data_IF_900757933112
#
_entry.id   IF_900757933112
#
_cell.length_a   1.000
_cell.length_b   1.000
_cell.length_c   1.000
_cell.angle_alpha   90.00
_cell.angle_beta   90.00
_cell.angle_gamma   90.00
#
_symmetry.space_group_name_H-M   'P 1'
#
loop_
_entity.id
_entity.type
_entity.pdbx_description
1 polymer ?
#
# COMPACT_ATOMS: atom_id res chain seq x y z
N UNK A 1 -34.26 21.50 33.84
CA UNK A 1 -33.39 21.66 32.55
C UNK A 1 -31.92 21.30 33.09
N UNK A 2 -31.83 20.18 32.92
CA UNK A 2 -29.87 19.75 33.08
C UNK A 2 -30.07 19.93 31.69
N UNK A 3 -28.74 20.74 31.72
CA UNK A 3 -27.91 20.42 30.42
C UNK A 3 -26.78 19.72 30.73
N UNK A 4 -26.50 18.72 30.52
CA UNK A 4 -25.66 17.60 30.23
C UNK A 4 -24.97 18.57 28.93
N UNK A 5 -23.29 18.56 29.84
CA UNK A 5 -22.30 19.49 29.32
C UNK A 5 -21.24 18.09 28.71
N UNK A 6 -21.54 17.71 27.71
CA UNK A 6 -20.35 16.16 27.13
C UNK A 6 -19.01 16.87 27.68
N UNK A 7 -18.33 15.65 28.54
CA UNK A 7 -17.01 15.74 28.89
C UNK A 7 -16.19 15.95 27.47
N UNK A 8 -14.74 16.32 27.13
CA UNK A 8 -14.16 16.96 26.07
C UNK A 8 -13.43 15.29 25.74
N UNK A 9 -13.74 14.41 26.24
CA UNK A 9 -13.25 12.86 26.08
C UNK A 9 -14.65 12.49 24.85
N UNK A 10 -16.15 12.75 25.50
CA UNK A 10 -17.09 12.22 24.83
C UNK A 10 -17.03 13.12 23.31
N UNK A 11 -17.24 14.27 23.27
CA UNK A 11 -17.18 15.52 22.25
C UNK A 11 -15.95 14.84 21.24
N UNK A 12 -15.09 14.46 21.39
CA UNK A 12 -13.64 14.06 20.68
C UNK A 12 -14.33 12.73 19.92
N UNK A 13 -14.79 11.93 20.93
CA UNK A 13 -15.18 10.93 20.01
C UNK A 13 -16.29 11.17 19.03
N UNK A 14 -17.04 11.99 19.63
CA UNK A 14 -18.33 12.02 18.75
C UNK A 14 -17.86 12.98 17.59
N UNK A 15 -17.13 13.96 17.43
CA UNK A 15 -16.32 14.37 16.45
C UNK A 15 -15.61 13.54 15.73
N UNK A 16 -14.71 12.27 16.24
CA UNK A 16 -13.99 10.81 15.55
C UNK A 16 -15.13 10.50 15.17
N UNK A 17 -16.08 9.98 15.38
CA UNK A 17 -17.58 9.42 14.50
C UNK A 17 -17.56 10.05 13.61
N UNK A 18 -18.06 11.70 13.83
CA UNK A 18 -18.72 12.96 13.13
C UNK A 18 -17.64 12.29 11.09
N UNK A 19 -16.54 12.29 11.62
CA UNK A 19 -15.58 12.01 9.91
C UNK A 19 -16.44 11.35 9.36
N UNK A 20 -16.44 11.57 8.33
CA UNK A 20 -16.85 10.71 7.21
C UNK A 20 -15.54 9.57 6.72
N UNK A 21 -15.86 8.45 6.33
CA UNK A 21 -14.98 7.33 5.47
C UNK A 21 -15.59 6.98 4.30
N UNK A 22 -14.16 7.40 3.54
CA UNK A 22 -14.14 6.26 1.81
C UNK A 22 -13.15 5.26 1.66
N UNK A 23 -14.23 4.37 1.48
CA UNK A 23 -13.33 2.72 1.56
C UNK A 23 -13.25 2.71 -0.19
N UNK A 24 -11.90 1.65 -0.41
CA UNK A 24 -11.04 1.62 -1.48
C UNK A 24 -11.09 0.30 -1.66
N UNK A 25 -11.76 -0.07 -2.39
CA UNK A 25 -11.54 -1.70 -2.54
C UNK A 25 -10.18 -1.89 -3.70
N UNK A 26 -9.10 -3.11 -3.47
CA UNK A 26 -8.33 -3.84 -4.71
C UNK A 26 -8.99 -5.51 -4.47
N UNK A 27 -8.83 -5.18 -5.47
CA UNK A 27 -8.68 -6.73 -6.24
C UNK A 27 -8.14 -7.54 -6.41
N UNK A 28 -6.92 -7.48 -6.28
CA UNK A 28 -5.58 -7.83 -6.03
C UNK A 28 -4.88 -7.49 -4.47
N UNK A 29 -3.70 -8.52 -4.78
CA UNK A 29 -3.06 -8.43 -3.23
C UNK A 29 -2.79 -7.22 -3.39
N UNK A 30 -2.41 -6.36 -2.14
CA UNK A 30 -1.85 -5.42 -1.48
C UNK A 30 -0.21 -5.19 -1.32
N UNK A 31 0.13 -4.29 -2.21
CA UNK A 31 1.75 -4.36 -1.89
C UNK A 31 1.77 -3.32 -0.70
N UNK A 32 1.97 -4.11 0.02
CA UNK A 32 2.05 -2.35 1.35
C UNK A 32 2.80 -1.55 1.20
N UNK A 33 4.34 -1.64 0.39
CA UNK A 33 5.12 0.08 0.12
C UNK A 33 4.22 0.51 -0.69
N UNK A 34 3.85 0.29 -1.55
CA UNK A 34 2.91 1.08 -2.57
C UNK A 34 2.10 1.65 -2.37
N UNK A 35 1.05 1.09 -1.22
CA UNK A 35 -0.51 1.16 -0.65
C UNK A 35 0.15 2.92 0.51
N UNK A 36 1.53 2.50 1.17
CA UNK A 36 2.06 3.38 1.62
C UNK A 36 2.26 4.49 1.46
N UNK A 37 2.88 4.69 0.34
CA UNK A 37 3.34 5.66 -0.49
C UNK A 37 1.99 6.36 -1.42
N UNK A 38 1.22 5.71 -1.95
CA UNK A 38 0.39 6.23 -2.25
C UNK A 38 -0.52 6.81 -1.31
N UNK A 39 -0.97 6.53 -0.22
CA UNK A 39 -1.24 7.27 1.07
C UNK A 39 -0.90 8.29 1.55
N UNK A 40 0.47 8.44 1.75
CA UNK A 40 1.26 9.22 2.14
C UNK A 40 1.00 10.42 0.68
N UNK A 41 1.20 10.32 -0.40
CA UNK A 41 1.06 11.15 -1.63
C UNK A 41 -0.21 11.89 -1.81
N UNK A 42 -1.38 11.21 -1.09
CA UNK A 42 -3.22 11.55 -0.92
C UNK A 42 -2.76 12.46 0.46
N UNK A 43 -2.29 12.04 1.22
CA UNK A 43 -1.99 13.03 2.33
C UNK A 43 -1.34 14.18 2.10
N UNK A 44 -0.55 14.41 1.39
CA UNK A 44 0.32 15.66 0.97
C UNK A 44 -0.69 16.30 0.10
N UNK A 45 -1.20 15.68 -1.35
CA UNK A 45 -2.49 16.48 -1.98
C UNK A 45 -3.54 17.40 -1.20
N UNK A 46 -3.99 16.28 -0.18
CA UNK A 46 -4.76 17.14 0.72
C UNK A 46 -4.35 17.41 2.10
N UNK A 47 -3.41 18.32 1.75
CA UNK A 47 -2.57 18.86 3.49
C UNK A 47 -3.44 19.70 4.06
N UNK A 48 -4.76 20.25 3.61
CA UNK A 48 -5.45 21.29 4.83
C UNK A 48 -6.85 20.47 5.17
N UNK A 49 -6.75 19.37 4.60
CA UNK A 49 -7.92 18.12 4.92
C UNK A 49 -7.51 17.03 5.95
N UNK A 50 -8.18 16.74 7.12
CA UNK A 50 -7.71 15.66 7.86
C UNK A 50 -7.72 14.37 7.29
N UNK A 51 -6.82 13.72 6.10
CA UNK A 51 -6.73 12.47 5.54
C UNK A 51 -5.81 11.53 6.88
N UNK A 52 -6.70 10.82 7.49
CA UNK A 52 -5.83 9.24 8.57
C UNK A 52 -6.86 8.27 7.57
N UNK A 53 -5.93 7.21 7.72
CA UNK A 53 -5.99 5.58 7.51
C UNK A 53 -6.84 5.36 8.43
N UNK A 54 -7.93 4.74 8.47
CA UNK A 54 -8.91 4.15 9.69
C UNK A 54 -9.15 2.71 10.05
N UNK A 55 -8.66 1.92 8.42
CA UNK A 55 -8.53 0.89 8.88
C UNK A 55 -8.29 -0.21 7.36
N UNK A 56 -7.69 -1.22 7.66
CA UNK A 56 -7.14 -1.83 6.22
C UNK A 56 -7.33 -3.43 6.75
N UNK A 57 -9.30 -3.85 5.81
CA UNK A 57 -9.45 -4.96 6.24
C UNK A 57 -9.30 -5.57 4.79
N UNK A 58 -9.02 -7.07 4.94
CA UNK A 58 -9.14 -8.38 4.00
C UNK A 58 -11.32 -8.77 4.19
N UNK A 59 -11.28 -8.65 3.15
CA UNK A 59 -12.99 -9.47 3.10
C UNK A 59 -13.18 -11.11 3.00
N UNK A 60 -13.85 -11.69 3.18
CA UNK A 60 -13.95 -12.95 2.94
C UNK A 60 -13.75 -13.48 1.00
N UNK A 61 -13.61 -12.32 0.21
CA UNK A 61 -13.27 -12.68 -0.66
C UNK A 61 -11.80 -12.48 -1.04
N UNK A 62 -11.33 -12.29 -0.80
CA UNK A 62 -9.47 -12.30 -0.58
C UNK A 62 -9.43 -10.73 -0.90
N UNK A 63 -9.86 -9.65 -0.99
CA UNK A 63 -9.54 -8.12 -1.36
C UNK A 63 -9.10 -7.44 0.19
N UNK A 64 -8.23 -6.62 -0.24
CA UNK A 64 -8.42 -5.42 0.42
C UNK A 64 -9.32 -4.42 0.38
N UNK A 65 -9.98 -3.93 1.35
CA UNK A 65 -10.39 -3.20 1.65
C UNK A 65 -9.81 -1.73 2.64
N UNK A 66 -9.20 -0.51 2.03
CA UNK A 66 -8.69 0.59 2.61
C UNK A 66 -9.84 1.45 2.97
N UNK A 67 -10.25 1.64 4.69
CA UNK A 67 -10.93 2.70 5.12
C UNK A 67 -10.08 4.32 5.37
N UNK A 68 -10.32 4.85 4.77
CA UNK A 68 -9.77 6.20 4.97
C UNK A 68 -10.75 7.40 5.24
N UNK A 69 -10.73 8.07 6.69
CA UNK A 69 -11.46 9.14 6.93
C UNK A 69 -10.80 10.39 5.96
N UNK A 70 -12.07 11.25 6.52
CA UNK A 70 -12.14 12.14 5.59
C UNK A 70 -12.90 13.25 6.05
N UNK A 71 -12.29 14.41 5.84
CA UNK A 71 -13.33 15.30 6.31
C UNK A 71 -14.29 15.63 6.14
N UNK A 72 -15.70 15.95 6.85
CA UNK A 72 -16.97 16.10 6.13
C UNK A 72 -16.88 17.45 5.28
N UNK A 73 -17.67 17.36 4.02
CA UNK A 73 -17.38 17.76 2.87
C UNK A 73 -16.69 17.68 1.53
N UNK A 74 -15.60 16.94 2.00
CA UNK A 74 -14.40 16.25 0.68
C UNK A 74 -15.16 15.33 -0.12
N UNK A 75 -15.13 15.67 -1.30
CA UNK A 75 -15.43 14.73 -2.48
C UNK A 75 -14.58 13.90 -2.25
N UNK A 76 -15.57 12.57 -1.83
CA UNK A 76 -14.83 11.23 -1.27
C UNK A 76 -14.66 10.49 -2.78
N UNK A 77 -15.47 10.80 -4.00
CA UNK A 77 -14.99 9.98 -5.28
C UNK A 77 -13.80 10.52 -5.82
N UNK A 78 -13.26 11.59 -5.49
CA UNK A 78 -11.95 12.61 -6.06
C UNK A 78 -10.80 11.78 -4.78
N UNK A 79 -11.23 11.74 -3.93
CA UNK A 79 -10.28 10.77 -2.74
C UNK A 79 -9.55 9.58 -3.12
N UNK A 80 -11.30 8.34 -3.26
CA UNK A 80 -10.79 7.09 -3.90
C UNK A 80 -10.02 6.91 -5.33
N UNK A 81 -10.38 7.95 -6.03
CA UNK A 81 -10.14 7.80 -7.49
C UNK A 81 -8.50 8.45 -7.67
N UNK A 82 -8.14 9.56 -6.62
CA UNK A 82 -6.96 9.73 -6.52
C UNK A 82 -5.66 8.91 -6.21
N UNK A 83 -6.22 8.17 -4.88
CA UNK A 83 -5.41 7.09 -4.08
C UNK A 83 -5.58 5.93 -5.16
N UNK A 84 -6.53 5.81 -5.68
CA UNK A 84 -6.41 4.12 -6.55
C UNK A 84 -5.33 4.67 -7.65
N UNK A 85 -5.49 5.42 -8.37
CA UNK A 85 -4.77 5.88 -9.73
C UNK A 85 -3.03 5.87 -9.07
N UNK A 86 -2.73 6.96 -8.05
CA UNK A 86 -1.09 6.78 -7.53
C UNK A 86 -1.06 5.57 -7.13
N UNK A 87 -1.95 4.86 -6.02
CA UNK A 87 -1.22 2.87 -6.34
C UNK A 87 -1.14 2.42 -7.86
N UNK A 88 -1.90 2.55 -8.56
CA UNK A 88 -1.94 2.01 -10.04
C UNK A 88 -0.33 2.26 -10.63
N UNK A 89 0.00 3.29 -10.90
CA UNK A 89 1.01 4.23 -11.40
C UNK A 89 2.42 3.61 -10.93
N UNK A 90 2.91 3.63 -9.14
CA UNK A 90 3.42 3.18 -8.70
C UNK A 90 3.89 1.79 -8.46
N UNK A 91 2.69 0.88 -8.62
CA UNK A 91 2.42 -0.48 -9.20
C UNK A 91 3.02 -0.89 -10.77
N UNK A 92 2.28 0.18 -11.49
CA UNK A 92 3.24 -0.70 -12.58
C UNK A 92 4.98 -0.11 -12.69
N UNK A 93 5.00 1.24 -12.17
CA UNK A 93 6.26 1.41 -12.07
C UNK A 93 7.12 0.46 -11.76
N UNK A 94 7.01 -0.25 -10.05
CA UNK A 94 7.72 -1.66 -9.57
C UNK A 94 7.75 -2.77 -10.62
N UNK A 95 6.55 -2.85 -11.57
CA UNK A 95 6.67 -4.27 -12.46
C UNK A 95 7.73 -3.92 -13.61
N UNK A 96 7.88 -2.27 -14.05
CA UNK A 96 8.64 -2.39 -15.29
C UNK A 96 10.31 -2.30 -14.75
N UNK A 97 10.51 -2.10 -13.57
CA UNK A 97 11.59 -2.13 -13.00
C UNK A 97 11.91 -3.09 -12.03
N UNK A 98 11.32 -4.50 -11.93
CA UNK A 98 11.50 -5.25 -11.57
C UNK A 98 12.91 -6.01 -12.00
N UNK A 99 14.69 -5.70 -12.02
CA UNK A 99 15.64 -5.71 -12.21
C UNK A 99 16.16 -7.33 -12.11
N UNK A 100 14.90 -8.22 -11.52
CA UNK A 100 15.30 -9.84 -10.98
C UNK A 100 15.07 -10.53 -12.53
N UNK A 101 13.90 -9.42 -12.94
CA UNK A 101 13.92 -10.25 -14.73
C UNK A 101 14.48 -9.89 -16.01
N UNK A 102 15.83 -9.70 -15.24
CA UNK A 102 16.31 -9.50 -16.69
C UNK A 102 17.95 -10.71 -16.55
N UNK A 103 17.13 -11.73 -15.99
CA UNK A 103 18.36 -12.87 -16.34
C UNK A 103 18.55 -12.85 -17.82
N UNK A 104 19.58 -12.67 -18.35
CA UNK A 104 20.28 -12.59 -19.19
C UNK A 104 20.77 -14.19 -19.14
N UNK A 105 20.26 -14.88 -20.34
CA UNK A 105 20.77 -16.24 -19.83
C UNK A 105 21.89 -16.50 -20.71
N UNK A 106 23.07 -16.43 -19.27
CA UNK A 106 24.40 -16.69 -19.23
C UNK A 106 24.52 -17.62 -18.93
N UNK A 107 24.79 -18.68 -20.54
CA UNK A 107 25.10 -19.88 -20.69
C UNK A 107 26.50 -19.65 -19.66
N UNK A 108 26.75 -20.26 -18.78
CA UNK A 108 28.12 -20.30 -18.05
C UNK A 108 28.02 -21.68 -17.21
N UNK A 109 28.59 -22.52 -18.56
CA UNK A 109 29.11 -23.83 -18.55
C UNK A 109 29.41 -24.31 -16.67
N UNK A 110 28.01 -24.88 -16.21
CA UNK A 110 28.93 -25.36 -15.20
C UNK A 110 29.59 -26.73 -15.57
N UNK A 111 30.63 -26.72 -15.37
CA UNK A 111 31.70 -28.00 -15.10
C UNK A 111 33.16 -27.76 -15.14
N UNK A 112 33.89 -27.14 -14.84
CA UNK A 112 35.55 -27.04 -14.77
C UNK A 112 35.90 -26.73 -13.22
N UNK A 113 35.54 -28.40 -12.42
CA UNK A 113 36.07 -28.38 -11.48
C UNK A 113 36.28 -29.95 -11.09
N UNK A 114 36.07 -30.65 -12.28
CA UNK A 114 36.39 -32.08 -12.61
C UNK A 114 37.43 -32.24 -13.15
N UNK A 115 38.11 -31.42 -13.76
CA UNK A 115 38.93 -31.58 -14.65
C UNK A 115 40.99 -30.93 -14.12
N UNK A 116 40.94 -30.82 -12.93
CA UNK A 116 42.10 -30.35 -12.12
C UNK A 116 42.04 -31.45 -10.92
N UNK A 117 41.37 -32.44 -10.61
CA UNK A 117 41.53 -33.29 -9.49
C UNK A 117 42.12 -34.91 -9.69
N UNK A 118 42.03 -35.19 -11.50
CA UNK A 118 42.54 -36.04 -12.02
C UNK A 118 43.73 -36.12 -12.44
N UNK A 119 44.80 -34.74 -12.37
CA UNK A 119 46.18 -34.75 -12.70
C UNK A 119 47.38 -34.85 -11.77
N UNK A 120 46.59 -35.20 -10.56
CA UNK A 120 47.79 -35.15 -9.30
C UNK A 120 47.44 -36.47 -8.60
N UNK A 121 46.92 -37.62 -9.61
CA UNK A 121 47.18 -39.17 -9.17
C UNK A 121 48.37 -39.22 -10.15
N UNK A 122 49.44 -39.23 -10.80
CA UNK A 122 50.68 -39.50 -10.40
C UNK A 122 50.65 -41.06 -10.67
N UNK A 123 51.37 -41.25 -11.57
CA UNK A 123 52.83 -41.76 -12.01
C UNK A 123 53.18 -42.37 -10.88
#
# INVERSE_FOLDING_TARGET
NQQESLSSLEFKTILHNLMDSVDVTFNEDLNWSIMLKAFESLQRKYQFHKIQLKSVEANSNFRFIVKIRVQPSTENALISQSFRQEYDLLALGKQKFNPAKHVIPVSVKQNSQQELLNSYEQN
#
